data_IF_239951753868
#
_entry.id   IF_239951753868
#
_cell.length_a   1.000
_cell.length_b   1.000
_cell.length_c   1.000
_cell.angle_alpha   90.00
_cell.angle_beta   90.00
_cell.angle_gamma   90.00
#
_symmetry.space_group_name_H-M   'P 1'
#
loop_
_entity.id
_entity.type
_entity.pdbx_description
1 polymer ?
#
# COMPACT_ATOMS: atom_id res chain seq x y z
N UNK A 1 -6.73 -17.57 10.37
CA UNK A 1 -6.86 -16.99 9.06
C UNK A 1 -6.23 -15.50 8.82
N UNK A 2 -6.69 -14.69 9.87
CA UNK A 2 -6.10 -12.94 9.06
C UNK A 2 -4.95 -12.76 9.49
N UNK A 3 -4.09 -14.06 10.56
CA UNK A 3 -3.02 -13.60 10.74
C UNK A 3 -1.53 -14.40 9.10
N UNK A 4 -2.52 -15.25 8.79
CA UNK A 4 -1.92 -15.64 7.30
C UNK A 4 -2.30 -14.20 6.41
N UNK A 5 -3.13 -14.04 6.18
CA UNK A 5 -3.34 -12.99 5.32
C UNK A 5 -2.67 -11.66 5.91
N UNK A 6 -2.77 -11.13 6.78
CA UNK A 6 -1.52 -10.21 7.61
C UNK A 6 -0.15 -10.23 6.64
N UNK A 7 0.05 -12.08 6.80
CA UNK A 7 1.50 -11.70 6.37
C UNK A 7 1.78 -11.55 4.76
N UNK A 8 0.88 -12.14 4.27
CA UNK A 8 1.02 -12.15 2.88
C UNK A 8 0.77 -10.36 2.14
N UNK A 9 0.17 -9.68 3.02
CA UNK A 9 0.07 -8.18 2.98
C UNK A 9 1.12 -7.20 3.26
N UNK A 10 1.88 -8.01 4.22
CA UNK A 10 3.25 -7.78 4.72
C UNK A 10 4.76 -7.62 3.68
N UNK A 11 4.20 -8.93 3.22
CA UNK A 11 5.36 -9.66 1.86
C UNK A 11 4.88 -8.21 1.08
N UNK A 12 3.67 -8.01 0.33
CA UNK A 12 3.62 -7.58 -0.49
C UNK A 12 4.46 -5.71 -0.58
N UNK A 13 4.25 -5.43 0.68
CA UNK A 13 4.35 -4.09 1.20
C UNK A 13 6.14 -4.22 1.02
N UNK A 14 7.08 -5.23 1.37
CA UNK A 14 8.07 -5.10 1.64
C UNK A 14 8.56 -5.23 0.26
N UNK A 15 8.05 -6.48 -0.93
CA UNK A 15 8.11 -6.47 -2.17
C UNK A 15 7.85 -5.01 -3.10
N UNK A 16 7.19 -4.14 -2.42
CA UNK A 16 6.83 -2.96 -3.50
C UNK A 16 7.41 -2.05 -3.21
N UNK A 17 7.78 -2.01 -1.54
CA UNK A 17 9.24 -1.13 -1.48
C UNK A 17 10.54 -1.11 -1.73
N UNK A 18 11.15 -2.44 -2.00
CA UNK A 18 12.22 -2.91 -2.56
C UNK A 18 12.34 -3.05 -3.93
N UNK A 19 11.16 -2.43 -5.00
CA UNK A 19 11.38 -2.20 -6.27
C UNK A 19 11.63 -0.70 -6.32
N UNK A 20 12.38 -1.03 -7.29
CA UNK A 20 13.02 0.31 -8.11
C UNK A 20 11.75 0.84 -9.25
N UNK A 21 11.39 0.20 -9.58
CA UNK A 21 10.22 0.68 -10.88
C UNK A 21 10.11 2.30 -10.82
N UNK A 22 10.13 3.12 -11.51
CA UNK A 22 9.36 4.38 -11.37
C UNK A 22 8.09 5.19 -10.93
N UNK A 23 7.04 3.97 -11.71
CA UNK A 23 5.57 4.15 -10.95
C UNK A 23 5.60 3.63 -9.46
N UNK A 24 5.95 2.70 -9.17
CA UNK A 24 5.74 2.22 -7.93
C UNK A 24 6.09 3.65 -7.05
N UNK A 25 7.54 3.96 -7.22
CA UNK A 25 8.08 4.91 -6.30
C UNK A 25 7.40 6.21 -6.17
N UNK A 26 6.77 6.35 -7.08
CA UNK A 26 5.78 7.98 -7.17
C UNK A 26 4.06 7.50 -6.64
N UNK A 27 3.55 6.44 -6.61
CA UNK A 27 2.56 5.80 -6.05
C UNK A 27 3.04 6.13 -4.44
N UNK A 28 4.12 5.66 -4.44
CA UNK A 28 4.74 5.42 -2.57
C UNK A 28 4.75 7.02 -1.59
N UNK A 29 5.55 7.85 -2.75
CA UNK A 29 5.66 9.14 -2.50
C UNK A 29 4.58 10.03 -2.07
N UNK A 30 3.62 9.29 -3.04
CA UNK A 30 2.17 10.26 -3.07
C UNK A 30 1.50 9.96 -1.55
N UNK A 31 1.59 8.73 -1.78
CA UNK A 31 -0.06 7.79 -0.67
C UNK A 31 1.15 8.29 0.53
N UNK A 32 2.47 7.52 0.88
CA UNK A 32 2.81 7.44 2.13
C UNK A 32 4.63 8.19 2.41
N UNK A 33 4.29 9.12 1.98
CA UNK A 33 5.61 10.16 2.10
C UNK A 33 6.15 10.12 3.44
N UNK A 34 5.99 9.20 4.47
CA UNK A 34 7.26 8.74 5.57
C UNK A 34 8.09 8.18 5.13
N UNK A 35 7.10 6.98 4.19
CA UNK A 35 8.01 5.93 4.08
C UNK A 35 7.15 4.55 4.58
N UNK A 36 8.16 3.67 4.28
CA UNK A 36 7.25 2.23 4.82
C UNK A 36 5.90 2.37 5.48
N UNK A 37 4.99 1.95 5.06
CA UNK A 37 3.95 1.85 6.15
C UNK A 37 3.99 0.27 6.89
N UNK A 38 3.29 0.45 7.95
CA UNK A 38 2.46 -0.90 8.20
C UNK A 38 1.25 -1.00 7.52
N UNK A 39 0.82 -3.02 7.97
CA UNK A 39 -0.25 -3.19 6.97
C UNK A 39 -1.65 -2.72 7.22
N UNK A 40 -1.15 -2.29 8.53
CA UNK A 40 -2.56 -1.22 8.98
C UNK A 40 -2.89 -0.29 7.98
N UNK A 41 -1.53 0.68 8.26
CA UNK A 41 -1.81 2.03 7.65
C UNK A 41 -2.02 1.89 5.89
N UNK A 42 -1.19 0.75 5.87
CA UNK A 42 -1.13 0.82 4.64
C UNK A 42 -3.05 0.36 3.82
N UNK A 43 -3.74 -0.70 4.62
CA UNK A 43 -4.96 -0.70 4.00
C UNK A 43 -5.50 0.35 4.45
N UNK A 44 -5.39 1.30 5.11
CA UNK A 44 -6.36 2.53 5.45
C UNK A 44 -6.13 3.48 4.49
N UNK A 45 -5.16 3.42 4.18
CA UNK A 45 -4.76 4.92 3.15
C UNK A 45 -5.15 3.96 1.69
N UNK A 46 -5.09 3.05 1.45
CA UNK A 46 -5.09 2.53 0.13
C UNK A 46 -6.85 2.41 0.09
N UNK A 47 -7.12 2.13 1.07
CA UNK A 47 -8.96 2.11 0.83
C UNK A 47 -9.81 3.79 1.04
N UNK A 48 -9.12 4.46 1.50
CA UNK A 48 -9.40 6.51 1.11
C UNK A 48 -8.81 6.47 -0.04
N UNK A 49 -7.97 5.77 -0.73
CA UNK A 49 -7.62 5.82 -1.95
C UNK A 49 -8.40 5.98 -2.99
N UNK A 50 -8.82 4.44 -2.62
CA UNK A 50 -10.03 3.53 -3.42
C UNK A 50 -11.25 5.02 -3.70
N UNK A 51 -11.70 4.76 -2.08
CA UNK A 51 -12.79 6.12 -2.04
C UNK A 51 -12.91 7.08 -2.85
N UNK A 52 -11.94 7.62 -2.86
CA UNK A 52 -11.70 8.95 -3.98
C UNK A 52 -11.93 9.05 -4.82
N UNK A 53 -10.73 8.13 -5.07
CA UNK A 53 -10.95 7.80 -6.44
C UNK A 53 -11.63 6.41 -7.32
N UNK A 54 -12.57 6.27 -7.00
CA UNK A 54 -13.50 5.42 -7.04
C UNK A 54 -14.26 4.94 -7.97
N UNK A 55 -14.20 3.74 -8.41
CA UNK A 55 -14.26 3.75 -10.00
C UNK A 55 -16.05 3.62 -9.50
N UNK A 56 -16.27 2.98 -8.50
CA UNK A 56 -17.77 3.09 -8.68
C UNK A 56 -18.58 4.01 -9.41
N UNK A 57 -17.75 5.09 -9.73
CA UNK A 57 -18.51 5.09 -10.11
C UNK A 57 -19.60 4.84 -11.06
#
# INVERSE_FOLDING_TARGET
MQKILYDEMQRAIDAAWASDAPECRRMQEELFPEGKPSVELFVARMAEYARENGPCS
#
